data_IF_065060701270
#
_entry.id   IF_065060701270
#
_cell.length_a   1.000
_cell.length_b   1.000
_cell.length_c   1.000
_cell.angle_alpha   90.00
_cell.angle_beta   90.00
_cell.angle_gamma   90.00
#
_symmetry.space_group_name_H-M   'P 1'
#
loop_
_entity.id
_entity.type
_entity.pdbx_description
1 polymer ?
#
# COMPACT_ATOMS: atom_id res chain seq x y z
N UNK A 1 -10.32 -12.21 37.96
CA UNK A 1 -9.53 -11.40 36.98
C UNK A 1 -9.52 -12.60 35.40
N UNK A 2 -10.69 -11.92 34.61
CA UNK A 2 -11.25 -13.05 33.51
C UNK A 2 -11.19 -12.18 32.24
N UNK A 3 -10.92 -10.63 32.35
CA UNK A 3 -11.52 -10.25 31.13
C UNK A 3 -10.41 -9.10 30.65
N UNK A 4 -9.17 -9.20 31.24
CA UNK A 4 -8.04 -8.39 30.41
C UNK A 4 -7.26 -9.70 29.69
N UNK A 5 -7.49 -11.06 30.51
CA UNK A 5 -6.44 -12.14 29.26
C UNK A 5 -7.19 -12.52 28.14
N UNK A 6 -8.47 -12.42 28.01
CA UNK A 6 -9.64 -12.51 27.05
C UNK A 6 -9.12 -11.77 26.13
N UNK A 7 -9.42 -9.99 26.68
CA UNK A 7 -9.54 -8.92 25.39
C UNK A 7 -8.07 -8.90 24.56
N UNK A 8 -6.90 -9.37 25.54
CA UNK A 8 -5.50 -9.36 24.80
C UNK A 8 -5.01 -10.27 23.66
N UNK A 9 -5.95 -11.45 24.30
CA UNK A 9 -5.93 -13.39 23.42
C UNK A 9 -7.09 -12.76 21.82
N UNK A 10 -8.12 -12.00 22.35
CA UNK A 10 -8.91 -11.18 21.03
C UNK A 10 -8.06 -10.57 20.17
N UNK A 11 -7.51 -9.48 20.92
CA UNK A 11 -6.54 -8.87 19.61
C UNK A 11 -5.58 -8.99 18.91
N UNK A 12 -4.95 -10.03 19.82
CA UNK A 12 -3.92 -10.97 19.54
C UNK A 12 -4.12 -11.48 17.92
N UNK A 13 -5.45 -12.54 18.55
CA UNK A 13 -5.81 -13.30 17.23
C UNK A 13 -6.45 -12.53 15.89
N UNK A 14 -7.32 -11.18 16.44
CA UNK A 14 -7.46 -10.06 15.20
C UNK A 14 -6.47 -9.92 14.35
N UNK A 15 -5.13 -9.38 15.06
CA UNK A 15 -3.79 -9.22 14.58
C UNK A 15 -2.78 -10.17 13.94
N UNK A 16 -3.15 -11.66 14.20
CA UNK A 16 -3.12 -13.03 13.57
C UNK A 16 -3.41 -13.27 12.34
N UNK A 17 -4.01 -12.40 11.51
CA UNK A 17 -4.47 -12.58 10.16
C UNK A 17 -3.56 -11.60 9.48
N UNK A 18 -2.15 -12.83 9.28
CA UNK A 18 -0.98 -12.40 9.49
C UNK A 18 -0.99 -11.40 7.64
N UNK A 19 -0.84 -10.06 8.54
CA UNK A 19 -0.42 -9.31 7.09
C UNK A 19 0.27 -9.97 6.37
N UNK A 20 0.32 -10.35 4.84
CA UNK A 20 1.09 -10.85 3.96
C UNK A 20 2.55 -9.86 4.03
N UNK A 21 3.96 -9.91 5.05
CA UNK A 21 5.10 -9.22 4.90
C UNK A 21 5.44 -8.62 3.40
N UNK A 22 5.64 -7.14 3.12
CA UNK A 22 5.91 -7.00 2.07
C UNK A 22 7.18 -7.95 1.19
N UNK A 23 7.34 -7.64 0.13
CA UNK A 23 8.96 -8.69 -0.39
C UNK A 23 9.75 -7.65 -0.18
N UNK A 24 11.47 -8.32 0.04
CA UNK A 24 12.41 -7.72 0.07
C UNK A 24 12.31 -6.35 -1.26
N UNK A 25 12.17 -6.50 -2.77
CA UNK A 25 11.63 -6.13 -3.75
C UNK A 25 10.83 -4.88 -3.22
N UNK A 26 9.36 -5.20 -2.76
CA UNK A 26 8.54 -3.86 -2.77
C UNK A 26 9.19 -2.82 -1.40
N UNK A 27 10.01 -3.27 -0.49
CA UNK A 27 10.48 -2.48 0.45
C UNK A 27 11.63 -1.90 -0.06
N UNK A 28 12.48 -2.49 -0.86
CA UNK A 28 13.47 -1.47 -1.57
C UNK A 28 13.05 -0.66 -2.64
N UNK A 29 11.87 -0.56 -3.32
CA UNK A 29 11.39 0.32 -4.15
C UNK A 29 10.72 1.20 -3.28
N UNK A 30 10.01 1.07 -2.36
CA UNK A 30 9.13 2.07 -0.85
C UNK A 30 10.51 2.77 -0.55
N UNK A 31 11.99 2.44 -0.14
CA UNK A 31 12.90 3.29 0.23
C UNK A 31 13.60 4.06 -1.03
N UNK A 32 13.34 3.23 -2.29
CA UNK A 32 14.07 4.31 -3.27
C UNK A 32 13.16 5.55 -3.59
N UNK A 33 11.61 5.44 -3.59
CA UNK A 33 10.84 6.18 -3.91
C UNK A 33 10.22 6.86 -2.64
N UNK A 34 10.84 6.80 -1.43
CA UNK A 34 10.51 8.11 -0.16
C UNK A 34 9.12 7.30 0.56
N UNK A 35 8.78 5.87 0.32
CA UNK A 35 7.52 5.65 1.12
C UNK A 35 7.78 5.44 2.30
N UNK A 36 6.75 5.88 3.06
CA UNK A 36 6.82 5.25 4.70
C UNK A 36 6.19 3.42 5.05
N UNK A 37 7.08 3.18 5.25
CA UNK A 37 6.91 1.61 5.55
C UNK A 37 6.30 1.56 7.22
N UNK A 38 5.36 0.29 7.27
CA UNK A 38 4.64 0.21 8.82
C UNK A 38 5.70 -0.62 9.33
N UNK A 39 5.11 -0.90 10.70
CA UNK A 39 5.78 -1.85 11.73
C UNK A 39 5.93 -3.42 11.14
N UNK A 40 5.17 -3.62 10.29
CA UNK A 40 5.73 -4.88 9.41
C UNK A 40 6.08 -5.10 8.24
N UNK A 41 6.75 -4.28 7.73
CA UNK A 41 7.69 -4.28 6.83
C UNK A 41 6.51 -3.52 5.63
N UNK A 42 5.06 -3.06 5.75
CA UNK A 42 4.72 -3.22 4.38
C UNK A 42 4.41 -1.65 3.88
N UNK A 43 4.74 -1.06 2.83
CA UNK A 43 4.85 0.14 2.51
C UNK A 43 3.33 0.44 2.69
N UNK A 44 3.08 2.20 3.13
CA UNK A 44 1.80 2.70 3.73
C UNK A 44 1.57 3.78 2.73
N UNK A 45 0.74 3.13 1.66
CA UNK A 45 0.59 4.67 0.75
C UNK A 45 1.05 4.00 -1.40
N UNK A 46 0.83 5.06 -1.52
CA UNK A 46 1.13 4.85 -3.14
C UNK A 46 1.70 6.18 -3.73
N UNK A 47 2.83 6.35 -4.32
CA UNK A 47 3.52 7.80 -4.75
C UNK A 47 2.49 8.47 -5.45
N UNK A 48 2.34 10.07 -5.36
CA UNK A 48 1.21 10.79 -6.04
C UNK A 48 1.70 10.60 -7.25
N UNK A 49 3.16 10.29 -7.88
CA UNK A 49 3.44 10.07 -9.40
C UNK A 49 2.37 8.51 -10.20
N UNK A 50 3.21 8.20 -9.00
CA UNK A 50 2.27 6.80 -9.33
C UNK A 50 0.83 7.03 -10.06
N UNK A 51 -0.10 7.19 -8.83
CA UNK A 51 -1.25 7.80 -9.12
C UNK A 51 -1.39 8.49 -10.18
N UNK A 52 -0.82 9.18 -10.41
CA UNK A 52 -1.10 10.30 -11.94
C UNK A 52 -1.10 9.63 -12.82
N UNK A 53 0.42 8.94 -12.72
CA UNK A 53 0.24 8.18 -14.35
C UNK A 53 -0.83 6.77 -14.46
N UNK A 54 -0.90 6.17 -13.30
CA UNK A 54 -1.81 5.28 -13.64
C UNK A 54 -3.48 5.63 -14.25
N UNK A 55 -3.51 7.25 -13.41
CA UNK A 55 -5.09 7.90 -13.98
C UNK A 55 -4.81 8.45 -15.03
N UNK A 56 -3.71 8.25 -15.89
CA UNK A 56 -3.84 9.17 -17.04
C UNK A 56 -3.91 8.17 -17.88
N UNK A 57 -3.26 6.59 -17.67
CA UNK A 57 -2.98 5.45 -18.57
C UNK A 57 -4.54 5.15 -18.72
N UNK A 58 -5.19 5.29 -17.88
CA UNK A 58 -6.80 5.14 -17.35
C UNK A 58 -7.74 5.61 -18.36
N UNK A 59 -7.45 7.18 -18.75
CA UNK A 59 -8.16 7.95 -19.29
C UNK A 59 -7.67 8.00 -20.54
N UNK A 60 -6.59 7.28 -20.82
CA UNK A 60 -6.17 7.50 -22.12
C UNK A 60 -6.65 6.25 -22.91
N UNK A 61 -6.68 5.66 -22.16
CA UNK A 61 -7.40 4.21 -22.26
C UNK A 61 -9.20 4.42 -22.93
N UNK A 62 -9.73 4.76 -21.93
CA UNK A 62 -11.21 5.21 -21.85
C UNK A 62 -11.26 6.46 -23.29
N UNK A 63 -10.13 7.09 -23.54
CA UNK A 63 -10.74 7.91 -24.58
C UNK A 63 -10.40 7.52 -26.16
N UNK A 64 -9.03 6.95 -26.02
CA UNK A 64 -8.62 6.38 -26.96
C UNK A 64 -7.28 7.20 -27.68
N UNK A 65 -7.03 8.33 -26.69
CA UNK A 65 -5.45 9.50 -27.02
C UNK A 65 -4.78 9.56 -25.85
N UNK A 66 -3.86 10.02 -25.93
CA UNK A 66 -2.57 9.81 -24.70
C UNK A 66 -3.13 11.21 -23.91
N UNK A 67 -3.86 11.73 -22.87
CA UNK A 67 -4.41 12.75 -22.46
C UNK A 67 -3.00 13.73 -22.33
N UNK A 68 -1.57 12.88 -22.15
CA UNK A 68 -0.67 14.15 -21.65
C UNK A 68 -0.45 15.14 -22.55
N UNK A 69 -0.85 14.43 -24.31
CA UNK A 69 -0.11 14.75 -25.19
C UNK A 69 -0.49 16.07 -25.59
N UNK A 70 -2.34 16.38 -24.94
CA UNK A 70 -2.92 17.28 -25.40
C UNK A 70 -2.48 19.05 -25.04
N UNK A 71 -1.40 19.28 -24.79
CA UNK A 71 -1.01 20.47 -24.81
C UNK A 71 -1.01 21.47 -25.58
#
# INVERSE_FOLDING_TARGET
METETVLTATAERIVSSKRPKATQKQIDEAAYLGIPIDEYGVPIGTPWEVVIDEMYDRLSEYYGVDLRTLI
#
